data_IF_385471129263
#
_entry.id   IF_385471129263
#
_cell.length_a   1.000
_cell.length_b   1.000
_cell.length_c   1.000
_cell.angle_alpha   90.00
_cell.angle_beta   90.00
_cell.angle_gamma   90.00
#
_symmetry.space_group_name_H-M   'P 1'
#
loop_
_entity.id
_entity.type
_entity.pdbx_description
1 polymer ?
#
# COMPACT_ATOMS: atom_id res chain seq x y z
N UNK A 1 15.11 15.34 -14.93
CA UNK A 1 13.86 15.31 -15.46
C UNK A 1 13.45 16.67 -16.55
N UNK A 2 12.72 16.67 -17.53
CA UNK A 2 12.45 18.08 -18.17
C UNK A 2 11.21 18.44 -18.04
N UNK A 3 10.82 19.39 -17.41
CA UNK A 3 9.93 19.85 -17.24
C UNK A 3 9.20 21.75 -17.65
N UNK A 4 8.85 21.40 -19.07
CA UNK A 4 8.71 22.48 -19.28
C UNK A 4 9.87 23.15 -20.09
N UNK A 5 11.00 22.61 -19.85
CA UNK A 5 12.06 23.08 -21.01
C UNK A 5 13.00 23.01 -19.96
N UNK A 6 12.87 23.18 -18.55
CA UNK A 6 13.95 23.27 -18.02
C UNK A 6 14.62 21.81 -17.13
N UNK A 7 15.73 21.49 -16.84
CA UNK A 7 15.82 20.40 -16.19
C UNK A 7 16.24 20.58 -15.18
N UNK A 8 15.45 19.66 -14.21
CA UNK A 8 15.34 19.47 -12.76
C UNK A 8 15.93 18.44 -12.32
N UNK A 9 17.21 18.59 -11.46
CA UNK A 9 17.63 17.68 -10.35
C UNK A 9 16.88 17.68 -9.20
N UNK A 10 16.26 16.26 -9.20
CA UNK A 10 15.40 16.17 -7.82
C UNK A 10 16.65 15.14 -6.64
N UNK A 11 16.67 15.98 -5.66
CA UNK A 11 17.56 15.78 -4.82
C UNK A 11 16.91 15.03 -3.42
N UNK A 12 16.79 13.85 -2.70
CA UNK A 12 16.09 13.39 -1.63
C UNK A 12 16.26 14.27 0.05
N UNK A 13 15.25 14.17 0.39
CA UNK A 13 14.82 14.59 1.61
C UNK A 13 15.13 13.64 2.48
N UNK A 14 16.38 14.17 3.78
CA UNK A 14 17.01 13.18 4.50
C UNK A 14 16.01 12.18 5.15
N UNK A 15 14.70 12.41 5.06
CA UNK A 15 13.68 10.69 5.59
C UNK A 15 13.84 9.91 4.60
N UNK A 16 13.73 10.75 3.07
CA UNK A 16 13.91 9.41 2.26
C UNK A 16 15.23 8.88 2.14
N UNK A 17 16.25 9.32 2.02
CA UNK A 17 17.74 9.11 2.10
C UNK A 17 17.45 8.04 3.26
N UNK A 18 17.41 8.39 4.32
CA UNK A 18 17.61 7.89 5.90
C UNK A 18 16.64 6.09 5.47
N UNK A 19 15.14 6.75 5.16
CA UNK A 19 14.66 5.37 4.84
C UNK A 19 15.27 4.14 3.86
N UNK A 20 15.55 4.97 2.45
CA UNK A 20 15.88 3.34 1.55
C UNK A 20 17.50 3.14 1.95
N UNK A 21 18.56 4.15 2.68
CA UNK A 21 19.36 3.41 3.27
C UNK A 21 19.48 2.38 3.89
N UNK A 22 18.30 2.21 4.92
CA UNK A 22 18.20 0.97 6.31
C UNK A 22 17.13 -0.06 5.46
N UNK A 23 16.60 0.23 4.27
CA UNK A 23 16.08 -0.56 3.29
C UNK A 23 17.14 -1.33 2.90
N UNK A 24 17.94 -0.73 2.00
CA UNK A 24 19.32 -1.36 1.23
C UNK A 24 20.27 -2.36 2.27
N UNK A 25 20.43 -1.84 3.95
CA UNK A 25 21.24 -2.39 4.63
C UNK A 25 20.69 -3.89 4.83
N UNK A 26 19.04 -3.57 5.37
CA UNK A 26 18.41 -4.62 5.60
C UNK A 26 18.17 -6.07 4.30
N UNK A 27 17.85 -5.76 3.16
CA UNK A 27 18.91 -6.11 1.93
C UNK A 27 19.38 -7.47 1.92
N UNK A 28 20.98 -6.47 2.13
CA UNK A 28 21.95 -7.19 2.03
C UNK A 28 22.58 -7.45 3.32
N UNK A 29 21.96 -7.90 5.14
CA UNK A 29 22.35 -8.12 5.87
C UNK A 29 20.84 -9.32 6.36
N UNK A 30 19.19 -8.96 6.15
CA UNK A 30 18.35 -9.55 6.80
C UNK A 30 18.83 -11.25 6.26
N UNK A 31 18.20 -12.15 7.26
CA UNK A 31 17.97 -13.00 7.12
C UNK A 31 17.23 -13.42 5.94
N UNK A 32 17.28 -14.26 4.35
CA UNK A 32 16.01 -15.01 3.71
C UNK A 32 15.39 -15.74 4.53
N UNK A 33 14.05 -15.74 3.91
CA UNK A 33 13.28 -17.07 4.16
C UNK A 33 14.05 -18.61 4.48
N UNK A 34 15.19 -19.00 3.42
CA UNK A 34 15.68 -20.42 3.78
C UNK A 34 16.41 -20.26 4.92
N UNK A 35 17.03 -19.30 5.49
CA UNK A 35 18.17 -18.90 6.53
C UNK A 35 17.35 -18.97 7.83
N UNK A 36 16.11 -18.18 7.93
CA UNK A 36 15.15 -18.12 8.77
C UNK A 36 13.81 -18.80 9.19
N UNK A 37 13.59 -20.11 8.13
CA UNK A 37 12.77 -20.75 8.18
C UNK A 37 11.36 -20.37 8.05
N UNK A 38 11.10 -19.64 8.67
CA UNK A 38 9.59 -19.00 8.54
C UNK A 38 8.92 -17.86 7.96
N UNK A 39 10.05 -16.91 7.61
CA UNK A 39 9.85 -15.37 7.01
C UNK A 39 11.18 -14.42 6.98
N UNK A 40 10.65 -13.92 5.77
CA UNK A 40 12.25 -13.65 4.86
C UNK A 40 12.31 -11.98 5.52
N UNK A 41 13.44 -11.82 6.53
CA UNK A 41 13.61 -10.67 7.18
C UNK A 41 14.19 -9.15 6.54
N UNK A 42 14.46 -9.79 4.64
CA UNK A 42 14.99 -7.92 4.29
C UNK A 42 14.21 -7.64 3.80
N UNK A 43 12.91 -7.57 4.01
CA UNK A 43 11.90 -6.59 3.67
C UNK A 43 11.33 -5.58 4.54
N UNK A 44 10.20 -5.16 4.89
CA UNK A 44 9.51 -4.45 5.74
C UNK A 44 8.67 -3.10 5.38
N UNK A 45 8.20 -2.82 6.62
CA UNK A 45 7.49 -1.45 5.72
C UNK A 45 8.03 -0.23 6.38
N UNK A 46 7.36 0.57 5.23
CA UNK A 46 7.99 2.54 5.08
C UNK A 46 6.91 3.52 5.21
N UNK A 47 6.62 3.87 6.40
CA UNK A 47 5.43 4.29 5.73
C UNK A 47 5.73 6.11 6.27
N UNK A 48 5.63 6.81 5.00
CA UNK A 48 5.70 7.90 4.84
C UNK A 48 4.44 8.69 4.57
N UNK A 49 4.35 9.88 5.13
CA UNK A 49 3.08 10.60 5.01
C UNK A 49 2.67 10.71 3.70
N UNK A 50 1.34 11.27 3.20
CA UNK A 50 0.69 11.32 1.91
C UNK A 50 1.40 12.74 1.91
N UNK A 51 1.82 12.46 0.45
CA UNK A 51 2.57 14.21 -0.16
C UNK A 51 4.13 13.81 -0.10
N UNK A 52 4.21 13.15 0.77
CA UNK A 52 6.30 13.40 1.48
C UNK A 52 7.28 12.50 0.44
N UNK A 53 6.56 12.34 -0.97
CA UNK A 53 7.41 11.64 -1.96
C UNK A 53 7.79 10.17 -1.79
N UNK A 54 6.63 9.36 -1.79
CA UNK A 54 6.66 8.11 -1.47
C UNK A 54 6.96 7.39 -2.79
N UNK A 55 6.55 7.65 -4.07
CA UNK A 55 6.87 7.23 -5.61
C UNK A 55 8.74 7.73 -5.54
N UNK A 56 8.93 9.29 -5.26
CA UNK A 56 10.73 9.24 -5.75
C UNK A 56 11.37 8.35 -4.32
N UNK A 57 10.78 7.83 -3.35
CA UNK A 57 11.61 6.95 -2.71
C UNK A 57 11.84 5.95 -3.65
N UNK A 58 10.77 5.25 -3.79
CA UNK A 58 10.92 4.01 -4.55
C UNK A 58 12.07 3.73 -5.83
N UNK A 59 11.81 5.34 -6.43
CA UNK A 59 12.82 5.75 -7.21
C UNK A 59 14.03 5.51 -7.13
N UNK A 60 14.82 6.03 -5.61
CA UNK A 60 15.67 6.32 -5.73
C UNK A 60 16.32 4.68 -4.66
N UNK A 61 15.24 3.86 -3.77
CA UNK A 61 15.51 2.52 -3.95
C UNK A 61 16.01 1.90 -5.23
N UNK A 62 14.97 1.66 -6.09
CA UNK A 62 15.51 1.08 -7.41
C UNK A 62 16.92 1.69 -7.66
N UNK A 63 17.14 2.65 -7.78
CA UNK A 63 18.56 3.65 -8.14
C UNK A 63 19.90 2.77 -7.37
N UNK A 64 19.19 2.76 -6.30
CA UNK A 64 20.56 2.15 -5.45
C UNK A 64 20.84 0.95 -5.55
N UNK A 65 19.65 0.15 -5.52
CA UNK A 65 19.72 -1.55 -6.28
C UNK A 65 20.91 -1.77 -7.18
N UNK A 66 20.63 -0.77 -8.50
CA UNK A 66 21.21 -0.80 -9.46
C UNK A 66 22.17 -0.38 -9.23
N UNK A 67 23.29 0.43 -8.51
CA UNK A 67 24.11 1.40 -7.94
C UNK A 67 25.24 0.28 -7.05
N UNK A 68 24.37 -0.67 -6.12
CA UNK A 68 25.25 -1.79 -5.28
C UNK A 68 25.19 -3.17 -6.06
N UNK A 69 26.70 -3.29 -6.28
CA UNK A 69 27.04 -4.55 -6.78
C UNK A 69 26.64 -5.76 -6.19
N UNK A 70 26.40 -5.51 -4.94
CA UNK A 70 25.48 -6.59 -4.37
C UNK A 70 23.97 -7.19 -4.25
N UNK A 71 23.65 -5.60 -5.03
CA UNK A 71 22.12 -5.62 -5.22
C UNK A 71 21.36 -5.45 -6.59
N UNK A 72 22.71 -4.83 -7.53
CA UNK A 72 21.67 -4.92 -8.91
C UNK A 72 21.33 -5.96 -9.70
N UNK A 73 21.56 -7.15 -9.07
CA UNK A 73 21.12 -8.34 -9.51
C UNK A 73 19.68 -8.80 -9.51
N UNK A 74 18.56 -7.98 -8.82
CA UNK A 74 17.10 -8.43 -7.90
C UNK A 74 16.65 -8.04 -9.30
N UNK A 75 15.89 -8.83 -9.12
CA UNK A 75 14.60 -8.27 -10.08
C UNK A 75 13.93 -7.73 -9.44
N UNK A 76 13.45 -6.31 -9.91
CA UNK A 76 12.58 -5.43 -9.08
C UNK A 76 10.98 -6.00 -9.21
N UNK A 77 10.29 -6.15 -8.67
CA UNK A 77 8.15 -6.15 -8.94
C UNK A 77 7.87 -5.25 -8.52
N UNK A 78 7.02 -4.16 -8.91
CA UNK A 78 6.29 -3.32 -8.11
C UNK A 78 5.17 -3.16 -8.39
N UNK A 79 4.29 -3.40 -7.62
CA UNK A 79 2.95 -3.55 -7.27
C UNK A 79 2.22 -2.14 -7.26
N UNK A 80 1.80 -1.64 -8.23
CA UNK A 80 0.69 0.20 -8.38
C UNK A 80 -0.20 0.00 -9.07
N UNK A 81 -1.30 0.88 -8.90
CA UNK A 81 -2.24 1.07 -10.17
C UNK A 81 -1.65 2.73 -10.83
N UNK A 82 -0.62 3.15 -9.92
CA UNK A 82 0.42 4.72 -10.50
C UNK A 82 0.46 4.77 -11.52
N UNK A 83 0.16 5.24 -12.45
CA UNK A 83 0.73 5.33 -14.76
C UNK A 83 2.26 6.83 -14.05
N UNK A 84 1.74 7.35 -12.93
CA UNK A 84 3.25 8.30 -12.67
C UNK A 84 4.35 7.90 -12.26
N UNK A 85 4.35 7.06 -11.29
CA UNK A 85 5.23 6.26 -10.79
C UNK A 85 5.94 5.29 -11.85
N UNK A 86 5.01 4.12 -12.57
CA UNK A 86 5.28 3.85 -13.60
C UNK A 86 6.28 4.29 -14.37
N UNK A 87 5.81 5.68 -15.06
CA UNK A 87 6.86 6.69 -16.04
C UNK A 87 8.19 7.09 -15.40
N UNK A 88 8.14 7.46 -13.63
CA UNK A 88 9.02 7.75 -13.45
C UNK A 88 10.58 6.84 -13.45
N UNK A 89 9.76 5.38 -13.09
CA UNK A 89 10.74 3.94 -12.68
C UNK A 89 11.24 3.63 -14.57
N UNK A 90 10.43 3.95 -15.26
CA UNK A 90 10.51 3.36 -16.75
C UNK A 90 12.09 4.53 -16.83
N UNK A 91 11.93 6.06 -16.87
CA UNK A 91 13.13 6.82 -17.03
C UNK A 91 14.20 6.40 -15.70
N UNK A 92 13.89 5.58 -14.85
CA UNK A 92 14.98 5.51 -14.07
C UNK A 92 15.59 4.38 -14.92
N UNK A 93 14.97 3.13 -15.29
CA UNK A 93 15.76 1.86 -15.96
C UNK A 93 16.15 1.96 -17.63
N UNK A 94 15.63 3.07 -17.90
CA UNK A 94 16.63 3.86 -19.30
C UNK A 94 17.95 4.17 -18.74
N UNK A 95 18.08 5.05 -17.83
CA UNK A 95 19.92 5.59 -17.28
C UNK A 95 20.68 4.37 -16.96
N UNK A 96 20.10 3.22 -16.31
CA UNK A 96 20.64 1.85 -15.93
C UNK A 96 20.77 0.60 -17.03
N UNK A 97 20.18 0.99 -18.37
CA UNK A 97 20.36 -0.08 -19.71
C UNK A 97 19.49 -1.11 -19.26
N UNK A 98 18.05 -0.94 -18.16
CA UNK A 98 17.08 -2.22 -17.80
C UNK A 98 15.66 -1.90 -18.95
N UNK A 99 15.59 -3.17 -19.30
CA UNK A 99 14.38 -3.00 -19.78
C UNK A 99 12.72 -2.83 -18.64
N UNK A 100 12.24 -2.07 -18.59
CA UNK A 100 10.90 -1.94 -18.29
C UNK A 100 9.79 -2.56 -18.40
N UNK A 101 9.03 -3.87 -17.88
CA UNK A 101 8.40 -4.62 -18.82
C UNK A 101 6.82 -4.45 -18.11
N UNK A 102 5.83 -4.09 -18.56
CA UNK A 102 4.65 -4.05 -17.91
C UNK A 102 3.52 -5.10 -18.11
N UNK A 103 3.09 -5.55 -17.44
CA UNK A 103 1.78 -7.19 -17.67
C UNK A 103 0.28 -6.14 -18.04
N UNK A 104 0.59 -6.73 -19.57
CA UNK A 104 -1.03 -6.54 -19.63
C UNK A 104 -2.45 -7.69 -19.34
N UNK A 105 -1.73 -8.12 -18.51
CA UNK A 105 -2.75 -9.50 -18.18
C UNK A 105 -1.76 -10.34 -17.09
N UNK A 106 -2.47 -11.27 -16.49
CA UNK A 106 -2.23 -12.40 -15.58
C UNK A 106 -1.15 -13.16 -16.18
N UNK A 107 -1.67 -13.71 -17.39
CA UNK A 107 -0.13 -14.78 -18.31
C UNK A 107 0.80 -13.86 -18.49
N UNK A 108 0.94 -13.22 -19.11
CA UNK A 108 1.86 -11.88 -19.14
C UNK A 108 2.56 -12.13 -18.09
N UNK A 109 1.80 -11.65 -16.82
CA UNK A 109 2.46 -11.31 -15.58
C UNK A 109 3.24 -12.30 -15.02
N UNK A 110 2.89 -13.44 -14.87
CA UNK A 110 3.09 -15.21 -14.74
C UNK A 110 4.42 -15.17 -15.58
N UNK A 111 4.49 -15.09 -16.81
CA UNK A 111 5.29 -15.34 -17.85
C UNK A 111 6.82 -14.45 -17.09
N UNK A 112 6.65 -12.75 -17.06
CA UNK A 112 7.56 -12.28 -16.58
C UNK A 112 8.22 -12.62 -15.25
N UNK A 113 7.13 -12.85 -14.02
CA UNK A 113 7.89 -13.32 -12.97
C UNK A 113 8.98 -14.58 -13.29
N UNK A 114 8.14 -15.59 -13.83
CA UNK A 114 8.64 -16.87 -13.85
C UNK A 114 10.28 -16.17 -14.72
N UNK A 115 10.80 -15.12 -15.41
CA UNK A 115 12.07 -15.27 -16.01
C UNK A 115 13.28 -15.17 -14.61
N UNK A 116 14.22 -16.00 -15.26
CA UNK A 116 15.82 -15.24 -13.98
C UNK A 116 16.39 -14.42 -14.62
N UNK A 117 16.93 -13.38 -13.95
CA UNK A 117 17.79 -12.62 -13.57
C UNK A 117 17.31 -10.86 -13.13
N UNK A 118 17.76 -9.83 -13.65
CA UNK A 118 17.55 -8.72 -13.42
C UNK A 118 16.50 -8.46 -14.06
N UNK A 119 15.56 -7.35 -13.64
CA UNK A 119 14.68 -6.31 -14.35
C UNK A 119 13.73 -5.99 -13.48
N UNK A 120 12.95 -4.96 -14.42
CA UNK A 120 12.06 -4.30 -13.33
C UNK A 120 10.63 -4.50 -13.80
N UNK A 121 9.72 -5.21 -13.73
CA UNK A 121 7.85 -5.19 -13.54
C UNK A 121 7.15 -4.67 -13.18
N UNK A 122 6.43 -4.46 -13.61
CA UNK A 122 5.16 -3.44 -13.15
C UNK A 122 3.88 -4.56 -13.47
N UNK A 123 3.36 -5.08 -11.91
CA UNK A 123 2.00 -5.51 -12.27
C UNK A 123 0.61 -3.78 -11.05
N UNK A 124 -0.13 -4.37 -11.54
CA UNK A 124 -1.72 -3.72 -11.07
C UNK A 124 -2.19 -4.10 -10.62
N UNK A 125 -3.23 -3.64 -9.77
CA UNK A 125 -4.19 -4.67 -8.54
C UNK A 125 -5.18 -4.65 -9.12
N UNK A 126 -6.06 -3.74 -10.17
CA UNK A 126 -7.10 -3.50 -10.60
C UNK A 126 -7.44 -4.58 -11.88
N UNK A 127 -6.59 -5.12 -12.45
CA UNK A 127 -6.47 -5.70 -13.44
C UNK A 127 -7.14 -7.20 -13.35
N UNK A 128 -6.06 -8.13 -11.83
CA UNK A 128 -7.06 -9.12 -11.29
C UNK A 128 -8.26 -8.84 -10.92
N UNK A 129 -9.05 -7.98 -10.89
CA UNK A 129 -10.06 -7.62 -10.21
C UNK A 129 -11.04 -7.56 -10.68
N UNK A 130 -10.90 -6.99 -12.41
CA UNK A 130 -11.38 -7.04 -13.62
C UNK A 130 -11.69 -8.89 -14.02
N UNK A 131 -10.99 -9.23 -13.98
CA UNK A 131 -10.83 -11.03 -14.15
C UNK A 131 -12.18 -11.73 -13.50
N UNK A 132 -12.79 -10.88 -12.29
CA UNK A 132 -13.84 -11.77 -11.33
C UNK A 132 -15.21 -11.08 -11.94
N UNK A 133 -15.42 -9.82 -12.81
CA UNK A 133 -16.05 -9.05 -13.16
C UNK A 133 -16.64 -9.39 -14.92
N UNK A 134 -15.85 -9.97 -15.56
CA UNK A 134 -16.24 -10.41 -17.01
C UNK A 134 -16.90 -11.49 -16.86
N UNK A 135 -18.25 -10.99 -17.16
CA UNK A 135 -19.43 -11.72 -17.07
C UNK A 135 -19.15 -12.36 -19.04
N UNK A 136 -19.03 -13.55 -19.14
CA UNK A 136 -18.72 -14.48 -20.30
C UNK A 136 -19.51 -13.93 -21.08
N UNK A 137 -20.64 -13.30 -20.90
CA UNK A 137 -21.93 -12.73 -22.27
C UNK A 137 -21.80 -11.56 -22.65
N UNK A 138 -20.40 -10.30 -22.35
CA UNK A 138 -20.29 -9.25 -22.93
C UNK A 138 -19.30 -9.63 -24.59
N UNK A 139 -20.47 -9.77 -25.50
CA UNK A 139 -19.70 -9.96 -26.48
C UNK A 139 -19.26 -7.90 -26.71
N UNK A 140 -18.14 -8.34 -27.44
CA UNK A 140 -17.34 -6.87 -27.63
C UNK A 140 -18.00 -6.48 -28.82
N UNK A 141 -18.91 -5.43 -28.92
CA UNK A 141 -19.20 -4.94 -29.99
C UNK A 141 -18.25 -4.21 -30.44
N UNK A 142 -17.64 -4.95 -31.90
CA UNK A 142 -16.89 -4.52 -32.46
C UNK A 142 -17.54 -3.39 -33.50
N UNK A 143 -17.80 -2.14 -34.01
CA UNK A 143 -18.19 -1.28 -34.67
C UNK A 143 -17.86 -1.70 -36.04
N UNK A 144 -18.76 -2.71 -36.99
CA UNK A 144 -18.61 -2.69 -38.46
C UNK A 144 -19.47 -2.08 -38.89
N UNK A 145 -19.64 -0.91 -39.69
CA UNK A 145 -20.18 -0.64 -40.66
C UNK A 145 -20.89 -2.20 -41.93
N UNK A 146 -22.24 -2.33 -41.85
CA UNK A 146 -22.80 -2.79 -43.19
C UNK A 146 -23.97 -2.72 -43.65
N UNK A 147 -24.57 -2.25 -44.85
CA UNK A 147 -26.04 -2.01 -45.21
C UNK A 147 -26.60 -3.27 -45.50
N UNK A 148 -27.43 -2.67 -45.29
CA UNK A 148 -29.24 -3.05 -46.16
C UNK A 148 -29.84 -4.82 -46.25
N UNK A 149 -30.74 -4.72 -45.83
CA UNK A 149 -32.21 -5.72 -46.80
C UNK A 149 -32.44 -6.82 -45.93
N UNK A 150 -33.43 -7.64 -45.34
CA UNK A 150 -33.78 -9.10 -45.53
C UNK A 150 -34.75 -9.57 -44.45
N UNK A 151 -36.06 -9.40 -44.69
CA UNK A 151 -36.61 -9.70 -43.69
C UNK A 151 -37.24 -11.79 -44.10
N UNK A 152 -37.21 -12.50 -42.15
CA UNK A 152 -38.86 -13.02 -42.36
C UNK A 152 -38.66 -14.19 -41.18
N UNK A 153 -39.93 -13.90 -40.30
CA UNK A 153 -40.74 -15.37 -39.88
C UNK A 153 -39.80 -16.22 -38.73
N UNK A 154 -40.96 -16.18 -38.06
CA UNK A 154 -41.04 -17.10 -36.99
C UNK A 154 -41.29 -17.75 -35.78
N UNK A 155 -42.17 -17.59 -35.68
CA UNK A 155 -42.63 -17.71 -33.52
C UNK A 155 -42.77 -19.44 -33.84
N UNK A 156 -41.71 -19.47 -32.58
CA UNK A 156 -42.41 -21.47 -32.06
C UNK A 156 -42.19 -20.44 -30.03
N UNK A 157 -42.92 -21.27 -29.30
CA UNK A 157 -43.34 -21.42 -28.34
C UNK A 157 -42.90 -22.48 -27.78
N UNK A 158 -42.04 -22.43 -26.61
CA UNK A 158 -42.53 -23.76 -25.69
C UNK A 158 -41.56 -24.36 -25.30
N UNK A 159 -40.42 -23.93 -24.39
CA UNK A 159 -40.08 -25.08 -22.96
C UNK A 159 -39.04 -24.21 -22.32
N UNK A 160 -39.25 -23.83 -21.24
CA UNK A 160 -38.86 -23.12 -19.51
C UNK A 160 -38.01 -24.49 -19.33
N UNK A 161 -37.14 -25.07 -19.88
CA UNK A 161 -36.16 -25.57 -18.23
C UNK A 161 -35.80 -25.04 -17.94
N UNK A 162 -36.00 -25.29 -16.83
CA UNK A 162 -35.61 -25.02 -15.35
C UNK A 162 -33.82 -24.46 -15.06
N UNK A 163 -33.46 -23.52 -15.73
CA UNK A 163 -31.72 -22.63 -15.40
C UNK A 163 -31.02 -23.64 -14.16
N UNK A 164 -30.07 -24.01 -14.70
CA UNK A 164 -29.64 -24.62 -13.50
C UNK A 164 -29.01 -23.44 -12.82
N UNK A 165 -28.56 -23.48 -11.41
CA UNK A 165 -28.73 -22.41 -10.64
C UNK A 165 -26.88 -22.23 -11.29
N UNK A 166 -26.70 -20.90 -11.52
CA UNK A 166 -25.19 -20.56 -11.83
C UNK A 166 -24.27 -20.63 -11.06
N UNK A 167 -23.45 -21.06 -11.09
CA UNK A 167 -21.96 -21.13 -10.41
C UNK A 167 -21.76 -19.84 -10.37
N UNK A 168 -21.11 -19.36 -8.85
CA UNK A 168 -21.14 -18.19 -8.36
C UNK A 168 -19.59 -18.56 -8.88
N UNK A 169 -18.99 -17.12 -9.31
CA UNK A 169 -17.72 -16.94 -10.42
C UNK A 169 -16.30 -18.05 -9.45
N UNK A 170 -16.24 -18.68 -9.73
CA UNK A 170 -15.09 -19.28 -9.16
C UNK A 170 -13.23 -18.29 -9.23
N UNK A 171 -12.91 -18.29 -7.39
CA UNK A 171 -11.50 -17.79 -7.46
C UNK A 171 -11.25 -17.96 -8.50
N UNK A 172 -10.09 -17.31 -9.05
CA UNK A 172 -8.91 -16.90 -9.98
C UNK A 172 -7.53 -18.15 -9.26
N UNK A 173 -7.73 -18.86 -10.86
CA UNK A 173 -6.63 -20.29 -9.64
C UNK A 173 -5.45 -19.42 -9.18
N UNK A 174 -5.04 -20.28 -7.68
CA UNK A 174 -3.66 -19.66 -7.36
C UNK A 174 -3.01 -19.49 -7.97
N UNK A 175 -1.95 -18.81 -8.05
CA UNK A 175 -0.30 -19.04 -8.62
C UNK A 175 0.43 -19.80 -8.20
N UNK A 176 0.88 -21.04 -9.46
CA UNK A 176 1.83 -21.82 -8.88
C UNK A 176 2.89 -21.42 -8.60
N UNK A 177 4.13 -21.50 -7.95
CA UNK A 177 5.63 -21.28 -7.95
C UNK A 177 6.18 -21.01 -9.22
N UNK A 178 6.16 -19.67 -9.29
CA UNK A 178 7.24 -19.42 -10.54
C UNK A 178 8.48 -19.28 -10.85
N UNK A 179 9.02 -18.83 -9.51
CA UNK A 179 10.41 -18.30 -9.49
C UNK A 179 11.10 -18.10 -7.86
N UNK A 180 11.83 -19.03 -7.46
CA UNK A 180 12.04 -19.38 -6.22
C UNK A 180 13.71 -18.67 -6.11
N UNK A 181 13.92 -17.79 -6.66
CA UNK A 181 14.90 -16.81 -6.46
C UNK A 181 15.15 -16.03 -5.17
N UNK A 182 16.16 -16.16 -4.51
CA UNK A 182 16.23 -14.93 -3.30
C UNK A 182 16.57 -13.73 -3.98
N UNK A 183 17.30 -13.40 -5.00
CA UNK A 183 16.94 -11.70 -5.74
C UNK A 183 15.64 -11.63 -6.23
N UNK A 184 14.87 -11.55 -5.52
CA UNK A 184 14.12 -10.75 -5.90
C UNK A 184 13.48 -10.15 -5.08
N UNK A 185 12.87 -8.60 -5.55
CA UNK A 185 12.46 -7.68 -4.30
C UNK A 185 10.99 -7.35 -4.66
N UNK A 186 10.08 -7.31 -3.91
CA UNK A 186 8.40 -6.95 -4.81
C UNK A 186 8.27 -6.06 -3.66
N UNK A 187 8.17 -4.68 -4.27
CA UNK A 187 7.57 -3.12 -3.81
C UNK A 187 6.11 -3.02 -4.28
N UNK A 188 5.53 -2.82 -3.10
CA UNK A 188 4.32 -2.62 -2.72
C UNK A 188 4.03 -1.28 -2.73
N UNK A 189 3.08 -0.22 -3.46
CA UNK A 189 2.38 0.82 -3.23
C UNK A 189 0.96 0.86 -2.05
N UNK A 190 0.76 2.13 -1.61
CA UNK A 190 -0.27 1.58 -0.23
C UNK A 190 -0.61 -0.11 0.09
N UNK A 191 0.48 -0.64 0.92
CA UNK A 191 0.53 -1.30 1.27
C UNK A 191 -0.34 -2.12 2.38
N UNK A 192 -1.05 -0.85 2.65
CA UNK A 192 -2.30 -1.19 4.03
C UNK A 192 -3.79 -1.33 3.54
N UNK A 193 -3.66 -0.71 1.99
CA UNK A 193 -5.42 -1.54 1.36
C UNK A 193 -5.44 -2.67 1.13
N UNK A 194 -6.68 -3.10 1.55
CA UNK A 194 -7.89 -4.26 1.37
C UNK A 194 -7.66 -5.31 0.03
N UNK A 195 -7.44 -4.33 -0.61
CA UNK A 195 -7.70 -4.47 -2.19
C UNK A 195 -6.25 -5.35 -2.94
N UNK A 196 -5.27 -5.27 -2.10
CA UNK A 196 -3.83 -6.36 -2.18
C UNK A 196 -4.27 -7.86 -2.16
N UNK A 197 -5.36 -8.52 -1.22
CA UNK A 197 -5.40 -9.68 -0.50
C UNK A 197 -4.89 -10.42 -1.69
N UNK A 198 -5.64 -10.67 -2.77
CA UNK A 198 -5.54 -12.12 -3.54
C UNK A 198 -4.27 -11.70 -4.56
N UNK A 199 -4.23 -10.79 -4.95
CA UNK A 199 -3.03 -10.59 -5.63
C UNK A 199 -1.21 -10.37 -4.78
N UNK A 200 -1.66 -10.34 -3.39
CA UNK A 200 -0.70 -10.60 -2.47
C UNK A 200 -0.62 -12.08 -2.53
N UNK A 201 -1.66 -12.72 -1.97
CA UNK A 201 -1.47 -14.24 -1.52
C UNK A 201 -0.72 -14.86 -3.18
N UNK A 202 -1.01 -14.22 -3.97
CA UNK A 202 -0.87 -15.10 -5.27
C UNK A 202 0.85 -14.61 -5.32
N UNK A 203 1.57 -13.72 -4.81
CA UNK A 203 2.71 -13.01 -5.01
C UNK A 203 3.49 -13.89 -4.22
N UNK A 204 2.90 -14.03 -2.91
CA UNK A 204 3.70 -14.64 -1.86
C UNK A 204 3.99 -16.54 -2.50
N UNK A 205 2.87 -17.13 -2.92
CA UNK A 205 2.87 -18.32 -3.72
C UNK A 205 3.60 -18.28 -4.61
N UNK A 206 3.99 -17.42 -5.85
CA UNK A 206 4.45 -17.31 -6.88
C UNK A 206 6.24 -17.24 -6.49
N UNK A 207 6.28 -16.23 -5.82
CA UNK A 207 7.60 -15.63 -5.76
C UNK A 207 8.03 -15.95 -3.95
N UNK A 208 8.03 -17.42 -3.49
CA UNK A 208 8.29 -17.60 -1.90
C UNK A 208 9.46 -17.48 -1.21
N UNK A 209 10.55 -16.87 -1.72
CA UNK A 209 11.33 -16.57 -1.36
C UNK A 209 11.94 -14.85 -1.68
N UNK A 210 10.97 -14.17 -2.27
CA UNK A 210 11.01 -12.51 -2.28
C UNK A 210 11.02 -11.90 -1.25
N UNK A 211 12.32 -10.63 -1.17
CA UNK A 211 12.22 -10.07 -0.14
C UNK A 211 10.74 -9.21 -0.66
N UNK A 212 10.30 -8.22 0.53
CA UNK A 212 8.91 -7.65 0.07
C UNK A 212 9.14 -6.06 1.20
N UNK A 213 8.50 -4.92 0.54
CA UNK A 213 8.77 -3.82 0.50
C UNK A 213 7.94 -3.06 0.30
N UNK A 214 6.87 -2.33 1.50
CA UNK A 214 5.62 -1.96 1.46
C UNK A 214 5.48 -0.41 1.71
N UNK A 215 5.33 0.39 0.88
CA UNK A 215 4.88 1.71 1.22
C UNK A 215 4.07 2.50 1.24
N UNK A 216 3.63 2.97 2.90
CA UNK A 216 1.92 3.23 2.79
C UNK A 216 1.97 5.19 3.36
N UNK A 217 1.28 5.62 2.84
CA UNK A 217 0.17 6.78 3.45
C UNK A 217 0.34 6.73 4.74
N UNK A 218 -0.36 5.96 5.16
CA UNK A 218 -1.59 5.75 6.68
C UNK A 218 -0.38 4.60 7.11
N UNK A 219 0.01 4.74 8.78
CA UNK A 219 -0.15 3.54 9.64
C UNK A 219 -1.06 2.73 9.56
N UNK A 220 -0.35 1.44 10.07
CA UNK A 220 -1.35 0.39 10.01
C UNK A 220 -1.74 0.26 11.21
N UNK A 221 -3.58 0.32 11.46
CA UNK A 221 -4.18 0.52 12.24
C UNK A 221 -3.86 -0.65 12.98
N UNK A 222 -4.15 -1.01 14.65
CA UNK A 222 -4.28 -2.35 15.36
C UNK A 222 -5.95 -2.70 15.01
N UNK A 223 -6.13 -4.09 14.31
CA UNK A 223 -6.65 -4.69 13.20
C UNK A 223 -5.61 -5.15 11.82
N UNK A 224 -5.63 -4.40 11.06
CA UNK A 224 -5.00 -4.42 9.67
C UNK A 224 -3.07 -4.79 10.27
N UNK A 225 -2.64 -4.50 11.56
CA UNK A 225 -1.42 -5.13 11.84
C UNK A 225 -0.75 -6.22 11.93
N UNK A 226 -1.47 -7.00 12.39
CA UNK A 226 -1.28 -8.85 11.75
C UNK A 226 -1.05 -8.84 10.49
N UNK A 227 -2.38 -8.78 9.45
CA UNK A 227 -2.16 -8.69 8.19
C UNK A 227 -0.95 -8.14 7.31
N UNK A 228 -0.50 -7.23 7.51
CA UNK A 228 0.17 -6.40 7.34
C UNK A 228 1.93 -6.62 7.56
N UNK A 229 1.82 -6.86 8.53
CA UNK A 229 2.70 -7.38 9.35
C UNK A 229 3.69 -8.90 9.10
N UNK A 230 2.60 -9.20 8.98
CA UNK A 230 2.51 -10.75 8.72
C UNK A 230 3.50 -11.00 6.99
N UNK A 231 3.15 -10.15 6.16
CA UNK A 231 2.75 -10.16 4.51
C UNK A 231 4.19 -9.30 4.52
N UNK A 232 4.76 -8.07 5.14
CA UNK A 232 6.26 -7.23 4.29
C UNK A 232 7.12 -7.64 6.25
N UNK A 233 6.31 -7.63 7.56
CA UNK A 233 7.78 -8.04 8.33
C UNK A 233 7.65 -6.77 9.54
N UNK A 234 8.25 -6.10 9.91
CA UNK A 234 8.47 -5.17 10.64
C UNK A 234 8.78 -3.54 9.79
N UNK A 235 8.75 -2.28 10.40
CA UNK A 235 8.94 -1.52 9.90
C UNK A 235 10.53 -0.99 9.95
N UNK A 236 10.90 -0.30 8.44
CA UNK A 236 12.02 -0.35 8.28
C UNK A 236 12.47 1.18 8.49
N UNK A 237 11.30 2.31 7.79
CA UNK A 237 11.53 3.42 8.27
C UNK A 237 9.64 3.51 9.11
N UNK A 238 10.23 5.08 9.65
CA UNK A 238 8.62 5.53 10.19
C UNK A 238 9.10 6.91 9.87
N UNK A 239 8.52 7.84 9.22
CA UNK A 239 8.44 9.18 8.76
C UNK A 239 6.95 9.86 9.35
N UNK A 240 7.24 10.00 10.55
CA UNK A 240 5.71 10.71 11.11
C UNK A 240 6.55 11.53 12.09
N UNK A 241 6.03 13.19 11.68
CA UNK A 241 6.28 14.06 12.82
C UNK A 241 4.90 13.73 13.47
N UNK A 242 4.92 14.47 14.35
CA UNK A 242 3.66 14.43 15.49
C UNK A 242 2.59 14.75 14.63
N UNK A 243 2.87 16.29 13.82
CA UNK A 243 1.47 16.64 12.93
C UNK A 243 0.61 15.79 11.85
N UNK A 244 1.84 14.62 11.13
CA UNK A 244 1.29 13.77 10.46
C UNK A 244 0.16 12.65 11.20
N UNK A 245 0.52 12.40 12.35
CA UNK A 245 0.33 11.35 13.08
C UNK A 245 -0.96 11.54 13.40
N UNK A 246 -0.98 13.22 14.15
CA UNK A 246 -2.45 13.14 14.76
C UNK A 246 -3.49 13.63 13.69
N UNK A 247 -3.45 13.75 12.34
CA UNK A 247 -3.84 14.34 10.93
C UNK A 247 -5.03 12.92 11.13
N UNK A 248 -3.88 12.11 10.76
CA UNK A 248 -4.19 10.69 10.55
C UNK A 248 -5.02 9.74 11.20
N UNK A 249 -4.20 10.00 12.93
CA UNK A 249 -5.17 9.50 13.71
C UNK A 249 -6.72 10.12 13.96
N UNK A 250 -6.65 11.30 13.76
CA UNK A 250 -8.15 12.39 13.37
C UNK A 250 -8.96 11.62 12.47
N UNK A 251 -8.31 11.27 11.25
CA UNK A 251 -9.08 10.99 10.23
C UNK A 251 -9.97 9.47 10.25
N UNK A 252 -8.86 8.30 10.89
CA UNK A 252 -8.93 7.32 11.56
C UNK A 252 -10.11 6.99 12.15
N UNK A 253 -10.26 8.34 13.09
CA UNK A 253 -11.74 8.03 13.97
C UNK A 253 -12.97 8.98 13.53
N UNK A 254 -12.62 9.79 12.40
CA UNK A 254 -13.43 10.34 11.74
C UNK A 254 -14.24 9.12 11.08
N UNK A 255 -13.77 8.76 10.70
CA UNK A 255 -14.13 7.50 9.36
C UNK A 255 -14.95 6.49 10.16
N UNK A 256 -13.96 6.31 11.51
CA UNK A 256 -15.00 5.39 12.08
C UNK A 256 -16.58 5.37 12.54
N UNK A 257 -16.23 7.14 13.55
CA UNK A 257 -17.53 7.54 13.61
C UNK A 257 -18.22 7.70 12.48
N UNK A 258 -18.11 7.99 11.33
CA UNK A 258 -18.87 7.90 10.00
C UNK A 258 -19.61 6.41 9.86
N UNK A 259 -18.83 5.76 9.74
CA UNK A 259 -19.14 3.87 9.02
C UNK A 259 -20.52 4.01 10.63
N UNK A 260 -20.09 3.83 11.48
CA UNK A 260 -20.80 3.76 13.18
C UNK A 260 -22.06 4.46 13.29
N UNK A 261 -22.25 5.65 12.79
CA UNK A 261 -22.99 6.54 13.15
C UNK A 261 -24.32 6.19 13.24
N UNK A 262 -24.83 5.26 12.25
CA UNK A 262 -26.40 4.65 12.29
C UNK A 262 -26.32 3.67 13.12
N UNK A 263 -25.57 3.33 13.52
CA UNK A 263 -25.82 2.03 14.54
C UNK A 263 -25.93 2.72 16.28
N UNK A 264 -25.52 3.60 16.59
CA UNK A 264 -25.62 4.09 17.77
C UNK A 264 -25.42 5.55 17.89
N UNK A 265 -25.92 6.91 17.36
CA UNK A 265 -25.92 7.75 16.96
C UNK A 265 -26.04 8.75 18.05
N UNK A 266 -26.36 8.52 18.90
CA UNK A 266 -25.86 8.88 20.37
C UNK A 266 -24.53 9.11 20.90
N UNK A 267 -24.14 7.73 20.86
CA UNK A 267 -22.55 7.71 20.88
C UNK A 267 -21.50 7.85 20.05
N UNK A 268 -21.87 7.60 18.79
CA UNK A 268 -20.68 8.39 18.03
C UNK A 268 -20.88 9.49 17.79
N UNK A 269 -22.03 9.99 18.01
CA UNK A 269 -22.52 12.15 18.49
C UNK A 269 -20.93 12.29 18.78
N UNK A 270 -21.65 11.57 20.08
CA UNK A 270 -20.88 12.44 21.68
C UNK A 270 -19.30 12.03 20.83
N UNK A 271 -19.24 10.90 20.64
CA UNK A 271 -17.18 10.89 20.17
C UNK A 271 -16.85 11.87 19.47
N UNK A 272 -17.36 12.23 17.98
CA UNK A 272 -17.31 13.28 17.02
C UNK A 272 -17.10 14.67 17.95
N UNK A 273 -18.06 15.15 18.74
CA UNK A 273 -17.93 16.00 19.59
C UNK A 273 -16.42 16.22 20.45
N UNK A 274 -16.25 15.10 21.34
CA UNK A 274 -15.14 14.80 21.99
C UNK A 274 -13.91 15.37 20.92
N UNK A 275 -14.04 14.61 19.77
CA UNK A 275 -12.93 14.44 19.00
C UNK A 275 -12.62 15.62 18.64
N UNK A 276 -13.74 16.92 18.11
CA UNK A 276 -13.38 18.06 17.90
C UNK A 276 -13.08 19.18 18.56
N UNK A 277 -13.38 18.93 19.74
CA UNK A 277 -13.08 19.47 21.28
C UNK A 277 -11.39 19.16 21.27
N UNK A 278 -11.13 18.07 21.50
CA UNK A 278 -10.14 17.70 21.92
C UNK A 278 -8.55 19.05 20.47
N UNK A 279 -9.27 18.44 19.04
CA UNK A 279 -8.54 19.20 18.13
C UNK A 279 -8.09 20.82 18.42
N UNK A 280 -9.60 21.28 18.55
CA UNK A 280 -9.60 22.66 19.11
C UNK A 280 -8.49 22.71 19.76
N UNK A 281 -8.72 21.99 21.38
CA UNK A 281 -7.89 22.78 22.57
C UNK A 281 -6.35 22.60 22.04
N UNK A 282 -5.94 21.49 21.18
CA UNK A 282 -4.38 20.95 21.13
C UNK A 282 -4.07 21.48 19.67
N UNK A 283 -4.60 22.56 18.90
CA UNK A 283 -4.30 23.45 17.99
C UNK A 283 -2.36 23.64 17.79
N UNK A 284 -1.98 23.10 16.80
CA UNK A 284 -0.36 23.05 16.94
C UNK A 284 0.65 22.72 17.89
N UNK A 285 -0.16 21.79 18.46
CA UNK A 285 0.36 20.87 19.97
C UNK A 285 0.81 19.47 19.56
N UNK A 286 0.98 19.26 17.87
CA UNK A 286 0.83 18.14 17.45
C UNK A 286 1.51 16.66 18.70
N UNK A 287 2.10 17.03 19.53
CA UNK A 287 2.76 15.86 19.81
C UNK A 287 2.01 14.97 21.21
N UNK A 288 0.68 16.29 21.44
CA UNK A 288 -0.26 16.58 22.74
C UNK A 288 -0.93 15.78 22.16
N UNK A 289 -1.37 16.43 20.49
CA UNK A 289 -2.51 15.49 19.77
C UNK A 289 -2.85 14.25 19.90
N UNK A 290 -1.29 13.90 19.29
CA UNK A 290 -1.20 12.17 19.32
C UNK A 290 -1.55 11.59 20.18
N UNK A 291 -1.08 12.11 21.52
CA UNK A 291 -1.27 10.85 22.86
C UNK A 291 -2.67 11.31 23.42
N UNK A 292 -3.26 12.12 23.17
CA UNK A 292 -4.77 12.21 23.53
C UNK A 292 -5.69 11.68 22.09
N UNK A 293 -5.31 11.51 21.05
CA UNK A 293 -6.30 10.85 20.09
C UNK A 293 -6.04 9.23 20.15
N UNK A 294 -4.25 8.85 20.55
CA UNK A 294 -4.20 7.30 21.26
C UNK A 294 -4.83 6.82 22.34
N UNK A 295 -5.62 7.98 23.28
CA UNK A 295 -6.01 7.43 24.28
C UNK A 295 -7.38 7.43 23.95
N UNK A 296 -8.03 8.82 23.00
CA UNK A 296 -9.64 8.17 22.73
C UNK A 296 -9.53 6.70 21.47
N UNK A 297 -8.53 6.65 21.17
CA UNK A 297 -8.77 4.89 20.14
C UNK A 297 -8.82 3.57 21.00
N UNK A 298 -7.90 4.26 22.25
CA UNK A 298 -7.84 3.02 23.29
C UNK A 298 -9.08 2.44 24.04
N UNK A 299 -9.91 3.60 24.15
CA UNK A 299 -11.25 4.06 24.89
C UNK A 299 -12.31 3.39 23.70
N UNK A 300 -12.16 3.62 22.96
CA UNK A 300 -13.12 2.94 21.86
C UNK A 300 -12.67 1.22 21.19
N UNK A 301 -11.67 0.80 21.86
CA UNK A 301 -11.35 -0.49 21.89
C UNK A 301 -11.88 -1.11 22.94
N UNK A 302 -11.42 -0.45 24.23
CA UNK A 302 -12.03 -1.62 25.71
C UNK A 302 -13.16 -1.10 25.44
N UNK A 303 -14.48 -1.04 24.87
CA UNK A 303 -15.80 -0.93 25.24
C UNK A 303 -16.48 -0.86 25.94
N UNK A 304 -16.11 0.11 26.86
CA UNK A 304 -16.37 0.34 27.98
C UNK A 304 -16.30 1.94 29.18
N UNK A 305 -17.05 2.46 29.48
CA UNK A 305 -16.78 3.81 30.31
C UNK A 305 -16.32 4.70 30.16
N UNK A 306 -16.84 5.82 29.93
CA UNK A 306 -16.40 7.20 29.89
C UNK A 306 -16.17 7.69 31.45
N UNK A 307 -14.64 7.32 31.84
CA UNK A 307 -14.02 8.51 32.85
C UNK A 307 -14.18 10.26 31.84
N UNK A 308 -14.64 10.75 32.59
CA UNK A 308 -14.06 12.19 32.14
C UNK A 308 -12.41 12.38 32.21
N UNK A 309 -12.17 13.64 31.13
CA UNK A 309 -10.63 13.61 31.29
C UNK A 309 -10.75 14.73 32.47
N UNK A 310 -9.86 13.74 33.90
CA UNK A 310 -9.73 14.89 34.96
C UNK A 310 -8.44 15.56 34.20
N UNK A 311 -8.89 16.74 33.48
CA UNK A 311 -7.61 18.27 33.72
C UNK A 311 -7.25 18.18 34.69
N UNK A 312 -5.88 17.55 34.93
CA UNK A 312 -5.17 17.87 36.33
C UNK A 312 -5.18 19.57 36.13
N UNK A 313 -6.27 20.46 36.67
CA UNK A 313 -5.66 21.70 37.80
C UNK A 313 -4.80 21.98 38.85
N UNK A 314 -3.45 21.61 38.28
CA UNK A 314 -2.52 21.70 39.56
C UNK A 314 -0.64 22.34 38.12
N UNK A 315 -0.75 23.06 38.56
CA UNK A 315 0.14 24.05 38.26
C UNK A 315 1.89 22.75 37.92
N UNK A 316 2.26 22.38 36.98
CA UNK A 316 3.15 21.64 36.81
C UNK A 316 4.37 23.05 37.23
N UNK A 317 5.47 22.51 37.84
CA UNK A 317 6.50 23.10 37.97
C UNK A 317 7.54 23.81 36.92
N UNK A 318 7.97 25.30 36.64
CA UNK A 318 8.83 25.80 35.60
C UNK A 318 9.85 25.19 35.68
N UNK A 319 10.33 24.83 34.67
CA UNK A 319 11.91 24.47 34.91
C UNK A 319 12.87 25.15 35.32
N UNK A 320 13.87 25.00 35.97
CA UNK A 320 14.91 25.81 36.42
C UNK A 320 15.37 26.76 35.15
N UNK A 321 15.34 27.53 35.69
CA UNK A 321 16.37 28.34 35.04
C UNK A 321 17.89 28.14 35.40
N UNK A 322 18.78 27.65 34.38
CA UNK A 322 20.24 27.24 34.90
C UNK A 322 20.55 29.00 34.28
N UNK A 323 21.01 29.87 35.32
CA UNK A 323 21.92 30.79 34.94
C UNK A 323 23.33 30.72 33.99
N UNK A 324 23.62 31.02 33.27
CA UNK A 324 25.09 31.17 32.87
C UNK A 324 25.91 31.46 33.91
N UNK A 325 26.97 31.18 34.21
CA UNK A 325 28.28 31.96 34.45
C UNK A 325 29.07 32.83 33.57
N UNK A 326 29.54 33.88 33.92
CA UNK A 326 30.16 34.93 33.68
C UNK A 326 31.63 34.31 33.66
#
# INVERSE_FOLDING_TARGET
MNIGGQEIKLVCRYQQYRGMTRAVERLKQGKTRREDGESDRRGGIVWHTQGSGKSLSMVFLVRKLRTDPALRRFKVVVITDRKDLQAQLSATAELTGESVEKAGNTAQLKKLLGRDGPGLVFGTVQKYQDQKHRDPDAEEEGEQESDDAGANGGLDSGRRDAAEPLKKPTLSEPFEVLNESEDILILVDEAHRTQAGDLHTNMMRALPNAARIGFTGTPIIMGDKKRTHDIFGEYIDRQVGDRAKASEMEHAVRSHVRKHLDEDPVKYGRLSGRLEELLQQLDGQWAEQVEALKTLIQQLRDGAQGAPLKLAAGRWPLPATRGRPG
#
